data_IF_144658148484
#
_entry.id   IF_144658148484
#
_cell.length_a   1.000
_cell.length_b   1.000
_cell.length_c   1.000
_cell.angle_alpha   90.00
_cell.angle_beta   90.00
_cell.angle_gamma   90.00
#
_symmetry.space_group_name_H-M   'P 1'
#
loop_
_entity.id
_entity.type
_entity.pdbx_description
1 polymer ?
#
# COMPACT_ATOMS: atom_id res chain seq x y z
N UNK A 1 -0.39 -17.36 -12.74
CA UNK A 1 0.21 -18.19 -11.56
C UNK A 1 -0.65 -18.34 -10.47
N UNK A 2 -2.07 -17.83 -10.52
CA UNK A 2 -3.00 -17.61 -9.67
C UNK A 2 -3.48 -19.09 -8.79
N UNK A 3 -3.73 -19.97 -10.40
CA UNK A 3 -4.40 -20.89 -10.69
C UNK A 3 -3.59 -22.16 -9.57
N UNK A 4 -2.07 -21.86 -9.09
CA UNK A 4 -1.40 -22.30 -7.72
C UNK A 4 -1.56 -21.68 -6.39
N UNK A 5 -2.22 -20.86 -6.42
CA UNK A 5 -2.21 -20.34 -5.29
C UNK A 5 -2.94 -19.95 -4.39
N UNK A 6 -2.85 -20.37 -3.04
CA UNK A 6 -4.10 -20.15 -1.91
C UNK A 6 -4.20 -18.39 -1.52
N UNK A 7 -3.08 -17.76 -1.72
CA UNK A 7 -3.26 -16.63 -1.32
C UNK A 7 -2.57 -15.92 -2.37
N UNK A 8 -2.29 -14.07 -2.41
CA UNK A 8 -1.31 -13.71 -2.61
C UNK A 8 -1.43 -12.29 -1.52
N UNK A 9 -0.17 -11.55 -1.35
CA UNK A 9 0.04 -10.14 -0.38
C UNK A 9 1.03 -9.59 -1.64
N UNK A 10 -0.37 -8.67 -1.91
CA UNK A 10 0.35 -7.31 -2.31
C UNK A 10 0.83 -6.00 -1.87
N UNK A 11 2.03 -5.86 -2.16
CA UNK A 11 2.69 -4.16 -2.30
C UNK A 11 2.03 -3.18 -2.73
N UNK A 12 1.01 -2.21 -2.09
CA UNK A 12 0.60 -1.38 -2.73
C UNK A 12 1.12 -0.35 -2.15
N UNK A 13 2.33 0.23 -2.81
CA UNK A 13 3.35 0.90 -1.75
C UNK A 13 2.77 2.78 -2.06
N UNK A 14 1.85 3.06 -2.75
CA UNK A 14 1.49 4.65 -2.57
C UNK A 14 -0.14 4.77 -3.68
N UNK A 15 -1.10 5.62 -3.48
CA UNK A 15 -1.85 5.94 -4.04
C UNK A 15 -2.23 7.18 -5.32
N UNK A 16 -0.92 7.23 -5.47
CA UNK A 16 -1.40 8.33 -6.81
C UNK A 16 -0.03 7.98 -8.03
N UNK A 17 0.23 8.52 -8.92
CA UNK A 17 0.71 8.53 -10.01
C UNK A 17 2.34 9.37 -9.77
N UNK A 18 2.36 9.88 -9.29
CA UNK A 18 3.28 10.83 -8.41
C UNK A 18 4.38 9.75 -7.66
N UNK A 19 3.90 9.47 -6.60
CA UNK A 19 4.34 8.01 -6.16
C UNK A 19 5.48 7.22 -6.83
N UNK A 20 4.98 6.67 -7.87
CA UNK A 20 5.91 5.49 -8.53
C UNK A 20 6.39 6.28 -9.23
N UNK A 21 6.17 7.71 -10.16
CA UNK A 21 7.12 8.25 -11.12
C UNK A 21 8.25 8.61 -10.50
N UNK A 22 8.12 9.08 -9.05
CA UNK A 22 9.27 9.88 -8.33
C UNK A 22 10.05 8.65 -7.58
N UNK A 23 9.44 7.55 -7.27
CA UNK A 23 10.52 6.30 -6.68
C UNK A 23 10.65 5.01 -7.68
N UNK A 24 9.89 5.22 -8.38
CA UNK A 24 10.21 4.01 -9.59
C UNK A 24 9.83 4.25 -10.58
N UNK A 25 9.94 3.98 -11.35
CA UNK A 25 9.19 3.81 -13.32
C UNK A 25 8.18 3.10 -13.21
N UNK A 26 7.89 2.94 -12.32
CA UNK A 26 5.92 1.73 -12.39
C UNK A 26 4.96 3.24 -12.70
N UNK A 27 3.85 2.36 -12.75
CA UNK A 27 2.07 3.48 -13.30
C UNK A 27 1.55 2.32 -11.96
N UNK A 28 0.59 3.31 -10.85
CA UNK A 28 -0.40 2.56 -10.50
C UNK A 28 -1.53 2.11 -10.79
N UNK A 29 -2.03 2.18 -12.48
CA UNK A 29 -2.95 1.77 -12.69
C UNK A 29 -2.27 0.28 -13.20
N UNK A 30 -1.45 -0.20 -13.54
CA UNK A 30 -1.04 -1.78 -13.90
C UNK A 30 -1.02 -2.49 -11.77
N UNK A 31 -0.50 -2.27 -10.94
CA UNK A 31 -0.73 -2.10 -10.15
C UNK A 31 -2.51 -2.65 -9.16
N UNK A 32 -3.29 -1.67 -9.74
CA UNK A 32 -4.80 -1.83 -9.55
C UNK A 32 -5.24 -2.63 -9.88
N UNK A 33 -5.05 -3.09 -11.36
CA UNK A 33 -5.27 -3.76 -12.39
C UNK A 33 -4.73 -5.36 -12.19
N UNK A 34 -3.91 -5.02 -11.08
CA UNK A 34 -3.35 -6.62 -10.61
C UNK A 34 -4.15 -7.15 -9.77
N UNK A 35 -4.39 -6.36 -8.88
CA UNK A 35 -5.09 -6.31 -7.59
C UNK A 35 -6.79 -6.95 -7.89
N UNK A 36 -7.46 -6.68 -9.08
CA UNK A 36 -8.51 -6.96 -9.39
C UNK A 36 -8.51 -7.83 -10.21
N UNK A 37 -7.75 -8.69 -10.57
CA UNK A 37 -7.29 -9.81 -11.36
C UNK A 37 -7.11 -10.99 -10.23
N UNK A 38 -6.75 -10.42 -9.20
CA UNK A 38 -6.26 -11.55 -8.01
C UNK A 38 -7.15 -11.85 -7.36
N UNK A 39 -8.30 -10.67 -7.35
CA UNK A 39 -9.61 -11.29 -6.87
C UNK A 39 -10.87 -11.93 -7.68
N UNK A 40 -10.94 -11.41 -9.02
CA UNK A 40 -11.59 -12.23 -9.58
C UNK A 40 -11.34 -13.63 -9.95
N UNK A 41 -10.02 -13.94 -10.01
CA UNK A 41 -9.67 -15.71 -9.88
C UNK A 41 -9.75 -16.28 -8.15
N UNK A 42 -10.46 -15.48 -7.47
CA UNK A 42 -11.09 -16.48 -6.46
C UNK A 42 -9.64 -16.51 -5.09
N UNK A 43 -8.75 -16.30 -5.25
CA UNK A 43 -7.45 -16.34 -4.17
C UNK A 43 -7.74 -15.39 -3.68
N UNK A 44 -7.26 -15.63 -2.10
CA UNK A 44 -7.04 -15.14 -1.35
C UNK A 44 -6.07 -13.91 -1.48
N UNK A 45 -6.44 -12.36 -1.16
CA UNK A 45 -5.52 -11.02 -1.36
C UNK A 45 -5.39 -10.14 -0.22
N UNK A 46 -4.37 -9.88 0.24
CA UNK A 46 -4.00 -9.32 1.66
C UNK A 46 -3.10 -8.06 0.87
N UNK A 47 -2.95 -6.61 1.27
CA UNK A 47 -2.28 -5.65 0.64
C UNK A 47 -1.59 -5.22 1.92
N UNK A 48 -0.56 -4.83 1.29
CA UNK A 48 0.42 -4.21 2.27
C UNK A 48 0.66 -2.73 2.12
N UNK A 49 1.17 -1.72 3.14
CA UNK A 49 1.43 -0.58 2.86
C UNK A 49 2.33 -0.08 3.76
N UNK A 50 3.70 0.38 3.13
CA UNK A 50 4.33 0.74 3.95
C UNK A 50 4.29 2.18 4.06
N UNK A 51 4.04 3.04 5.05
CA UNK A 51 3.81 4.33 5.13
C UNK A 51 5.55 5.13 5.46
N UNK A 52 5.61 5.67 4.49
CA UNK A 52 6.89 6.33 4.28
C UNK A 52 6.85 7.68 4.35
N UNK A 53 7.27 8.86 5.38
CA UNK A 53 6.94 10.09 5.81
C UNK A 53 7.53 10.96 4.64
N UNK A 54 6.63 11.82 4.44
CA UNK A 54 6.79 12.79 2.92
C UNK A 54 6.37 11.72 1.76
N UNK A 55 6.09 10.74 1.62
CA UNK A 55 6.01 10.18 0.70
C UNK A 55 4.77 9.25 -0.05
N UNK A 56 4.49 8.92 0.66
CA UNK A 56 2.91 8.41 0.76
C UNK A 56 2.21 8.79 2.33
N UNK A 57 2.83 9.49 3.09
CA UNK A 57 1.59 9.76 4.19
C UNK A 57 0.95 10.82 4.40
N UNK A 58 0.29 11.00 2.98
CA UNK A 58 -0.86 12.22 3.06
C UNK A 58 -2.02 10.98 3.78
N UNK A 59 -2.99 11.91 4.66
CA UNK A 59 -4.03 11.02 5.05
C UNK A 59 -5.56 11.09 3.91
N UNK A 60 -5.60 11.76 3.07
CA UNK A 60 -6.32 12.12 2.17
C UNK A 60 -6.11 11.16 1.06
N UNK A 61 -4.93 10.61 0.52
CA UNK A 61 -4.54 9.93 -0.28
C UNK A 61 -4.39 8.42 0.18
N UNK A 62 -4.29 8.37 1.83
CA UNK A 62 -4.32 7.02 2.08
C UNK A 62 -5.98 6.90 2.23
N UNK A 63 -6.88 7.69 2.71
CA UNK A 63 -8.25 7.82 2.41
C UNK A 63 -8.59 6.92 0.92
N UNK A 64 -8.64 7.90 0.08
CA UNK A 64 -8.58 7.29 -1.36
C UNK A 64 -8.42 6.01 -2.02
N UNK A 65 -7.20 5.28 -0.87
CA UNK A 65 -6.85 4.02 -1.50
C UNK A 65 -7.72 3.28 -0.40
N UNK A 66 -8.04 3.29 0.89
CA UNK A 66 -8.94 2.52 1.47
C UNK A 66 -10.30 2.28 1.08
N UNK A 67 -10.88 3.59 0.60
CA UNK A 67 -12.25 3.95 -0.40
C UNK A 67 -12.03 2.96 -1.34
N UNK A 68 -11.26 2.90 -2.23
CA UNK A 68 -11.04 2.00 -3.31
C UNK A 68 -10.73 0.52 -3.14
N UNK A 69 -10.06 0.22 -2.57
CA UNK A 69 -9.91 -1.10 -1.72
C UNK A 69 -11.28 -1.41 -1.51
N UNK A 70 -12.29 -1.42 -0.56
CA UNK A 70 -13.33 -1.59 -0.34
C UNK A 70 -14.12 -1.30 -1.38
N UNK A 71 -14.47 -0.38 -1.97
CA UNK A 71 -15.19 -0.39 -3.81
C UNK A 71 -15.20 -1.73 -4.55
N UNK A 72 -13.82 -1.46 -4.88
CA UNK A 72 -12.90 -2.64 -5.80
C UNK A 72 -12.70 -4.23 -5.58
N UNK A 73 -12.55 -4.28 -4.14
CA UNK A 73 -11.96 -5.37 -3.97
C UNK A 73 -13.07 -6.32 -2.89
N UNK A 74 -13.60 -5.18 -1.88
CA UNK A 74 -14.52 -5.99 -1.27
C UNK A 74 -14.06 -5.34 0.31
N UNK A 75 -14.93 -4.92 1.55
CA UNK A 75 -15.31 -4.57 2.65
C UNK A 75 -14.44 -5.75 3.46
N UNK A 76 -13.92 -7.20 2.85
CA UNK A 76 -13.35 -8.26 3.78
C UNK A 76 -11.97 -8.09 3.08
N UNK A 77 -10.88 -7.35 2.44
CA UNK A 77 -9.94 -7.66 1.76
C UNK A 77 -9.08 -6.77 2.96
N UNK A 78 -8.33 -7.46 3.62
CA UNK A 78 -7.33 -6.61 4.74
C UNK A 78 -6.57 -5.51 4.06
N UNK A 79 -5.93 -4.36 4.84
CA UNK A 79 -5.03 -3.66 4.64
C UNK A 79 -3.94 -4.06 6.00
N UNK A 80 -3.10 -3.88 5.81
CA UNK A 80 -1.64 -4.03 6.96
C UNK A 80 -0.68 -2.56 6.42
N UNK A 81 -1.16 -1.59 7.32
CA UNK A 81 0.33 -0.68 7.39
C UNK A 81 1.39 -0.61 8.14
N UNK A 82 2.18 -0.93 7.69
CA UNK A 82 3.85 -1.51 8.47
C UNK A 82 4.41 0.16 7.99
N UNK A 83 5.27 -0.12 9.36
CA UNK A 83 6.14 1.26 9.75
C UNK A 83 7.38 1.55 9.06
N UNK A 84 8.15 2.67 8.33
CA UNK A 84 9.34 2.45 8.25
C UNK A 84 10.20 2.86 9.35
N UNK A 85 11.45 2.52 8.52
CA UNK A 85 12.85 2.41 8.98
C UNK A 85 13.72 3.01 8.30
N UNK A 86 14.30 3.70 8.54
CA UNK A 86 15.54 4.52 7.28
C UNK A 86 16.40 3.68 7.25
N UNK A 87 16.53 3.26 5.83
CA UNK A 87 17.22 1.89 5.63
C UNK A 87 17.41 2.50 4.07
N UNK A 88 18.69 1.25 3.38
CA UNK A 88 19.49 1.56 2.00
C UNK A 88 19.24 3.42 1.45
N UNK A 89 18.82 3.69 0.29
CA UNK A 89 18.68 4.59 -0.19
C UNK A 89 17.86 5.65 0.58
N UNK A 90 17.34 5.83 1.56
CA UNK A 90 15.89 6.27 2.03
C UNK A 90 16.67 6.90 3.73
N UNK A 91 17.68 6.81 3.97
CA UNK A 91 18.51 7.14 5.34
C UNK A 91 18.54 8.50 5.85
N UNK A 92 17.91 9.26 4.90
CA UNK A 92 17.50 10.73 5.38
C UNK A 92 16.06 11.12 6.03
N UNK A 93 15.52 10.26 5.79
CA UNK A 93 13.77 10.31 6.47
C UNK A 93 13.87 9.59 7.86
N UNK A 94 12.82 10.08 8.72
CA UNK A 94 12.92 9.96 9.55
C UNK A 94 11.95 8.28 9.76
N UNK A 95 12.18 7.53 10.57
CA UNK A 95 10.90 6.24 10.70
C UNK A 95 9.39 7.13 11.00
N UNK A 96 8.45 6.30 10.60
CA UNK A 96 7.02 6.47 10.51
C UNK A 96 6.78 7.20 11.98
N UNK A 97 6.49 8.37 11.98
CA UNK A 97 5.68 8.27 13.96
C UNK A 97 4.69 7.76 14.26
N UNK A 98 4.90 7.06 15.64
CA UNK A 98 4.06 6.38 16.12
C UNK A 98 3.40 7.73 17.34
N UNK A 99 1.77 7.82 16.87
CA UNK A 99 1.16 8.70 18.01
C UNK A 99 1.65 8.27 19.50
N UNK A 100 3.08 8.55 19.95
CA UNK A 100 3.06 8.48 21.27
C UNK A 100 2.35 9.75 21.86
N UNK A 101 1.03 10.03 22.36
CA UNK A 101 1.00 10.65 23.48
C UNK A 101 1.78 10.57 24.60
N UNK A 102 3.04 10.73 24.43
CA UNK A 102 3.81 11.27 25.37
C UNK A 102 3.14 12.35 26.22
N UNK A 103 2.53 12.27 27.30
CA UNK A 103 1.93 13.24 28.17
C UNK A 103 2.96 13.08 29.17
N UNK A 104 3.48 14.08 29.18
CA UNK A 104 4.79 14.50 29.95
C UNK A 104 3.61 14.87 31.22
#
# INVERSE_FOLDING_TARGET
>A
LLKYMDAVVVDLKGFTDEFYTKLSSAKLEPVLQTLKIIKEEGVWLEIVNLIVPTKNDNIEDIKKMCEWIKENLGEETPIHFSRFFPAYKLLKLPPTMLLANTIK
#
